data_IF_443688051566
#
_entry.id   IF_443688051566
#
_cell.length_a   1.000
_cell.length_b   1.000
_cell.length_c   1.000
_cell.angle_alpha   90.00
_cell.angle_beta   90.00
_cell.angle_gamma   90.00
#
_symmetry.space_group_name_H-M   'P 1'
#
loop_
_entity.id
_entity.type
_entity.pdbx_description
1 polymer ?
#
# COMPACT_ATOMS: atom_id res chain seq x y z
N UNK A 1 -26.25 -8.71 -14.02
CA UNK A 1 -26.18 -9.37 -12.19
C UNK A 1 -26.93 -10.52 -11.91
N UNK A 2 -27.38 -11.19 -12.91
CA UNK A 2 -28.06 -12.26 -12.49
C UNK A 2 -27.01 -13.82 -12.41
N UNK A 3 -26.11 -13.85 -13.09
CA UNK A 3 -24.87 -14.70 -13.07
C UNK A 3 -24.26 -15.58 -12.18
N UNK A 4 -24.18 -14.55 -11.01
CA UNK A 4 -23.23 -14.73 -10.30
C UNK A 4 -23.57 -14.83 -8.81
N UNK A 5 -24.96 -14.30 -8.26
CA UNK A 5 -25.24 -15.30 -7.22
C UNK A 5 -25.45 -16.30 -7.74
N UNK A 6 -25.37 -16.75 -8.51
CA UNK A 6 -25.75 -18.31 -8.92
C UNK A 6 -24.54 -19.02 -8.59
N UNK A 7 -22.94 -18.31 -8.97
CA UNK A 7 -21.43 -19.40 -8.23
C UNK A 7 -21.76 -18.92 -6.48
N UNK A 8 -22.06 -18.16 -5.96
CA UNK A 8 -22.02 -18.20 -4.80
C UNK A 8 -23.00 -19.22 -4.05
N UNK A 9 -23.94 -19.17 -5.04
CA UNK A 9 -25.50 -19.96 -3.91
C UNK A 9 -24.98 -21.57 -4.40
N UNK A 10 -24.34 -21.93 -5.70
CA UNK A 10 -24.01 -23.12 -5.41
C UNK A 10 -23.00 -23.85 -4.79
N UNK A 11 -21.60 -23.04 -4.45
CA UNK A 11 -20.68 -22.97 -3.73
C UNK A 11 -21.05 -22.99 -2.34
N UNK A 12 -21.98 -22.28 -1.48
CA UNK A 12 -22.86 -22.56 -0.55
C UNK A 12 -23.53 -23.85 -0.40
N UNK A 13 -24.42 -24.13 -1.45
CA UNK A 13 -24.96 -25.60 -1.53
C UNK A 13 -24.45 -26.65 -1.55
N UNK A 14 -22.79 -26.46 -2.29
CA UNK A 14 -21.81 -27.52 -2.26
C UNK A 14 -21.05 -28.06 -0.60
N UNK A 15 -21.02 -26.79 -0.07
CA UNK A 15 -20.73 -26.42 1.05
C UNK A 15 -21.57 -27.23 2.57
N UNK A 16 -22.16 -26.87 1.83
CA UNK A 16 -23.90 -27.08 2.97
C UNK A 16 -24.02 -28.87 2.76
N UNK A 17 -23.98 -29.80 1.54
CA UNK A 17 -24.08 -30.76 1.51
C UNK A 17 -22.49 -31.83 1.68
N UNK A 18 -21.25 -30.82 2.01
CA UNK A 18 -20.41 -31.34 2.53
C UNK A 18 -20.44 -31.09 3.71
N UNK A 19 -21.28 -30.57 4.30
CA UNK A 19 -21.49 -30.50 6.03
C UNK A 19 -22.62 -31.23 6.09
N UNK A 20 -23.07 -31.33 5.71
CA UNK A 20 -24.34 -32.76 5.92
C UNK A 20 -23.87 -34.14 5.36
N UNK A 21 -22.83 -34.35 4.61
CA UNK A 21 -21.90 -35.51 4.67
C UNK A 21 -21.06 -35.79 5.85
N UNK A 22 -20.41 -34.60 6.00
CA UNK A 22 -19.36 -34.98 7.09
C UNK A 22 -20.10 -34.93 8.45
N UNK A 23 -21.25 -34.65 8.91
CA UNK A 23 -21.50 -34.26 9.95
C UNK A 23 -23.67 -35.45 10.04
N UNK A 24 -23.65 -36.18 8.97
CA UNK A 24 -24.88 -36.72 9.08
C UNK A 24 -24.29 -37.99 10.16
N UNK A 25 -25.18 -37.33 11.54
CA UNK A 25 -25.55 -37.71 12.62
C UNK A 25 -25.11 -36.77 13.66
N UNK A 26 -26.19 -36.96 14.94
CA UNK A 26 -25.70 -36.10 15.94
C UNK A 26 -24.20 -36.04 16.47
N UNK A 27 -23.81 -37.57 16.67
CA UNK A 27 -22.44 -37.89 17.23
C UNK A 27 -21.02 -37.43 16.60
N UNK A 28 -21.40 -37.03 15.11
CA UNK A 28 -20.44 -36.04 14.21
C UNK A 28 -20.37 -35.24 14.46
N UNK A 29 -21.05 -34.00 14.73
CA UNK A 29 -21.20 -32.84 14.58
C UNK A 29 -20.91 -32.61 15.88
N UNK A 30 -21.23 -32.79 17.22
CA UNK A 30 -20.57 -33.02 18.48
C UNK A 30 -18.87 -32.82 18.17
N UNK A 31 -18.55 -33.95 17.72
CA UNK A 31 -17.22 -34.47 17.80
C UNK A 31 -16.38 -33.41 16.75
N UNK A 32 -16.81 -32.48 15.41
CA UNK A 32 -16.02 -31.96 14.85
C UNK A 32 -15.89 -30.12 16.01
N UNK A 33 -17.30 -30.13 16.90
CA UNK A 33 -17.20 -28.59 17.32
C UNK A 33 -16.46 -28.81 18.48
N UNK A 34 -15.78 -29.93 18.93
CA UNK A 34 -15.21 -30.26 20.20
C UNK A 34 -13.67 -30.35 19.69
N UNK A 35 -13.62 -30.76 18.12
CA UNK A 35 -12.13 -31.23 17.61
C UNK A 35 -11.18 -29.27 18.29
N UNK A 36 -10.34 -29.67 18.39
CA UNK A 36 -9.17 -28.28 18.67
C UNK A 36 -9.13 -27.66 16.89
N UNK A 37 -8.60 -26.08 16.84
CA UNK A 37 -8.68 -25.51 15.83
C UNK A 37 -6.90 -26.34 14.86
N UNK A 38 -6.05 -26.67 15.89
CA UNK A 38 -5.06 -27.24 15.37
C UNK A 38 -5.47 -28.59 14.29
N UNK A 39 -6.21 -29.84 14.73
CA UNK A 39 -6.45 -31.23 14.45
C UNK A 39 -7.41 -30.53 13.51
N UNK A 40 -8.11 -29.21 13.31
CA UNK A 40 -9.09 -29.05 11.78
C UNK A 40 -7.89 -28.57 10.85
N UNK A 41 -7.50 -28.21 10.96
CA UNK A 41 -6.12 -27.67 9.87
C UNK A 41 -5.19 -29.00 9.58
N UNK A 42 -4.40 -29.90 10.25
CA UNK A 42 -4.57 -30.91 9.71
C UNK A 42 -5.42 -32.37 8.81
N UNK A 43 -6.83 -32.24 9.28
CA UNK A 43 -7.65 -32.55 8.93
C UNK A 43 -7.95 -31.87 7.52
N UNK A 44 -8.09 -30.49 7.50
CA UNK A 44 -8.12 -29.88 5.78
C UNK A 44 -7.07 -30.31 5.11
N UNK A 45 -5.53 -30.09 5.83
CA UNK A 45 -4.55 -30.24 4.81
C UNK A 45 -4.85 -32.16 4.12
N UNK A 46 -4.97 -32.79 4.91
CA UNK A 46 -5.40 -33.94 4.58
C UNK A 46 -6.67 -34.89 3.72
N UNK A 47 -7.18 -33.73 3.48
CA UNK A 47 -8.35 -34.34 2.94
C UNK A 47 -8.85 -34.29 1.38
N UNK A 48 -9.41 -35.17 0.87
CA UNK A 48 -9.18 -35.73 -0.14
C UNK A 48 -10.19 -35.03 -1.26
N UNK A 49 -11.54 -35.13 -0.54
CA UNK A 49 -12.57 -34.47 -0.85
C UNK A 49 -13.31 -33.52 -1.36
N UNK A 50 -13.70 -32.62 -2.32
CA UNK A 50 -13.66 -31.45 -2.33
C UNK A 50 -14.69 -30.60 -1.70
N UNK A 51 -15.96 -31.69 -1.25
CA UNK A 51 -16.78 -30.66 -0.88
C UNK A 51 -17.22 -30.78 1.20
N UNK A 52 -16.28 -31.97 1.45
CA UNK A 52 -15.52 -31.86 3.12
C UNK A 52 -14.59 -31.12 3.03
N UNK A 53 -13.69 -30.52 2.03
CA UNK A 53 -12.87 -29.53 2.42
C UNK A 53 -13.38 -28.16 2.32
N UNK A 54 -14.25 -27.74 1.43
CA UNK A 54 -14.71 -26.58 1.83
C UNK A 54 -15.58 -26.74 3.14
N UNK A 55 -16.30 -27.43 3.70
CA UNK A 55 -17.00 -27.72 4.93
C UNK A 55 -16.08 -27.42 6.14
N UNK A 56 -14.60 -28.09 6.11
CA UNK A 56 -13.48 -27.88 7.60
C UNK A 56 -13.21 -26.80 7.03
N UNK A 57 -12.79 -25.93 5.65
CA UNK A 57 -12.28 -24.29 5.61
C UNK A 57 -13.58 -23.69 6.29
N UNK A 58 -14.62 -23.92 5.78
CA UNK A 58 -15.56 -23.08 6.56
C UNK A 58 -15.61 -22.88 7.87
N UNK A 59 -15.85 -24.20 8.52
CA UNK A 59 -15.93 -23.93 9.82
C UNK A 59 -14.55 -23.12 10.72
N UNK A 60 -13.11 -23.93 10.07
CA UNK A 60 -12.06 -23.18 10.59
C UNK A 60 -12.30 -21.72 10.43
N UNK A 61 -12.66 -21.17 9.30
CA UNK A 61 -12.70 -19.50 9.28
C UNK A 61 -13.82 -19.06 9.94
N UNK A 62 -14.99 -19.70 10.12
CA UNK A 62 -15.96 -19.56 11.56
C UNK A 62 -15.53 -19.25 12.74
N UNK A 63 -14.99 -20.45 13.46
CA UNK A 63 -14.27 -20.58 14.55
C UNK A 63 -13.14 -18.95 14.48
N UNK A 64 -12.42 -18.74 13.65
CA UNK A 64 -11.22 -17.83 13.72
C UNK A 64 -11.81 -16.34 13.54
N UNK A 65 -13.25 -16.12 13.25
CA UNK A 65 -14.33 -15.38 12.79
C UNK A 65 -14.83 -14.87 14.26
N UNK A 66 -14.56 -15.78 15.41
CA UNK A 66 -14.73 -15.27 16.98
C UNK A 66 -13.80 -15.07 17.80
N UNK A 67 -12.54 -15.58 17.29
CA UNK A 67 -11.36 -15.69 18.24
C UNK A 67 -11.39 -14.17 19.06
N UNK A 68 -10.88 -13.92 20.21
CA UNK A 68 -10.06 -12.88 20.80
C UNK A 68 -8.91 -12.50 20.51
N UNK A 69 -8.57 -11.38 20.97
CA UNK A 69 -7.54 -11.33 20.59
C UNK A 69 -5.53 -12.01 21.03
N UNK A 70 -5.90 -12.75 22.08
CA UNK A 70 -5.29 -13.47 22.20
C UNK A 70 -4.87 -14.95 21.62
N UNK A 71 -6.79 -15.82 21.60
CA UNK A 71 -6.97 -16.69 20.57
C UNK A 71 -6.54 -16.38 19.05
N UNK A 72 -6.61 -15.09 18.81
CA UNK A 72 -6.10 -14.88 17.22
C UNK A 72 -4.64 -14.82 17.28
N UNK A 73 -3.59 -14.11 18.20
CA UNK A 73 -2.21 -14.64 17.91
C UNK A 73 -1.78 -15.80 18.38
N UNK A 74 -2.37 -16.71 18.85
CA UNK A 74 -2.02 -18.02 19.48
C UNK A 74 -1.76 -18.93 17.73
N UNK A 75 -3.06 -18.80 17.30
CA UNK A 75 -3.62 -19.63 16.05
C UNK A 75 -2.57 -18.72 15.20
N UNK A 76 -2.17 -17.84 14.95
CA UNK A 76 -1.17 -17.22 13.87
C UNK A 76 0.36 -17.81 14.37
N UNK A 77 0.24 -17.80 15.43
CA UNK A 77 1.80 -18.69 16.36
C UNK A 77 1.61 -20.01 16.11
N UNK A 78 0.59 -20.51 15.99
CA UNK A 78 0.67 -22.37 15.26
C UNK A 78 0.79 -22.06 13.88
N UNK A 79 0.11 -21.52 13.09
CA UNK A 79 0.67 -21.28 11.84
C UNK A 79 2.23 -21.44 11.82
N UNK A 80 3.19 -20.43 12.19
CA UNK A 80 4.38 -20.09 12.17
C UNK A 80 5.01 -21.46 12.71
N UNK A 81 4.35 -21.81 13.73
CA UNK A 81 5.09 -23.28 14.45
C UNK A 81 5.13 -24.63 14.28
N UNK A 82 3.93 -25.13 13.47
CA UNK A 82 3.22 -26.26 13.20
C UNK A 82 3.09 -26.25 11.78
N UNK A 83 2.71 -25.57 11.40
CA UNK A 83 2.54 -25.37 9.80
C UNK A 83 4.11 -24.78 9.08
N UNK A 84 4.81 -25.07 8.98
CA UNK A 84 6.04 -24.95 8.61
C UNK A 84 6.30 -26.13 7.22
N UNK A 85 7.60 -25.69 6.65
CA UNK A 85 7.67 -26.75 5.46
C UNK A 85 8.72 -27.83 6.61
N UNK A 86 8.57 -29.39 6.12
CA UNK A 86 8.36 -30.42 6.55
C UNK A 86 10.31 -30.51 6.70
N UNK A 87 10.67 -30.48 7.90
CA UNK A 87 12.73 -30.37 7.49
C UNK A 87 12.98 -31.57 7.61
N UNK A 88 12.32 -32.92 7.48
CA UNK A 88 12.96 -34.15 6.99
C UNK A 88 12.84 -34.24 5.64
N UNK A 89 11.54 -33.75 5.55
CA UNK A 89 11.42 -34.24 4.04
C UNK A 89 12.28 -33.02 2.89
N UNK A 90 12.52 -31.92 3.61
CA UNK A 90 13.63 -30.81 3.24
C UNK A 90 14.75 -31.45 3.42
N UNK A 91 15.07 -31.83 4.11
CA UNK A 91 16.80 -32.32 4.39
C UNK A 91 17.17 -33.44 3.19
N UNK A 92 16.07 -34.50 3.04
CA UNK A 92 16.25 -35.31 1.99
C UNK A 92 16.05 -35.15 1.07
N UNK A 93 15.40 -34.35 0.34
CA UNK A 93 15.28 -33.56 -0.99
C UNK A 93 16.75 -32.07 -1.34
N UNK A 94 17.08 -32.31 0.01
CA UNK A 94 18.60 -31.27 0.13
C UNK A 94 19.79 -32.22 -0.63
N UNK A 95 19.42 -33.72 -0.19
CA UNK A 95 20.77 -34.74 0.18
C UNK A 95 20.71 -35.40 -1.30
N UNK A 96 19.01 -35.38 -1.96
CA UNK A 96 19.07 -35.54 -3.45
C UNK A 96 19.73 -34.33 -4.03
N UNK A 97 19.20 -33.34 -4.03
CA UNK A 97 19.87 -32.65 -5.29
C UNK A 97 21.31 -32.27 -5.22
N UNK A 98 21.88 -32.49 -3.84
CA UNK A 98 23.51 -32.32 -3.09
C UNK A 98 23.93 -33.42 -4.70
N UNK A 99 23.67 -34.59 -5.08
CA UNK A 99 24.06 -35.84 -5.70
C UNK A 99 23.62 -35.66 -7.10
N UNK A 100 22.01 -35.16 -7.91
CA UNK A 100 21.16 -35.00 -8.70
C UNK A 100 20.75 -33.68 -9.08
N UNK A 101 21.40 -32.90 -9.79
CA UNK A 101 21.54 -31.48 -10.10
C UNK A 101 20.04 -31.31 -11.06
N UNK A 102 19.67 -32.66 -11.86
CA UNK A 102 18.80 -32.44 -12.09
C UNK A 102 17.18 -31.31 -12.61
N UNK A 103 16.72 -30.82 -13.18
CA UNK A 103 15.43 -30.32 -13.24
C UNK A 103 14.23 -31.06 -11.75
N UNK A 104 14.13 -32.35 -12.33
CA UNK A 104 13.21 -33.15 -11.13
C UNK A 104 13.73 -32.80 -9.79
N UNK A 105 14.96 -32.89 -9.26
CA UNK A 105 15.77 -32.89 -8.37
C UNK A 105 15.21 -31.59 -7.78
N UNK A 106 15.35 -30.87 -8.60
CA UNK A 106 14.67 -29.09 -8.09
C UNK A 106 13.48 -29.03 -7.62
N UNK A 107 12.71 -29.66 -8.69
CA UNK A 107 11.25 -29.37 -8.31
C UNK A 107 11.04 -30.29 -7.32
N UNK A 108 11.37 -31.58 -6.58
CA UNK A 108 11.37 -32.03 -5.29
C UNK A 108 11.73 -31.07 -4.20
N UNK A 109 12.85 -30.18 -4.61
CA UNK A 109 13.55 -29.23 -3.54
C UNK A 109 12.74 -28.46 -3.13
N UNK A 110 12.03 -27.56 -4.32
CA UNK A 110 11.48 -26.41 -4.53
C UNK A 110 9.32 -26.78 -3.64
N UNK A 111 9.48 -28.30 -3.99
CA UNK A 111 8.17 -28.78 -3.47
C UNK A 111 8.53 -29.29 -1.88
N UNK A 112 9.03 -29.68 -1.44
CA UNK A 112 9.48 -29.70 -0.34
C UNK A 112 10.08 -28.20 0.55
N UNK A 113 10.29 -27.03 0.24
CA UNK A 113 11.17 -26.22 1.25
C UNK A 113 9.25 -25.20 0.84
N UNK A 114 8.49 -25.54 0.12
CA UNK A 114 7.02 -24.83 0.78
C UNK A 114 6.81 -25.10 2.09
N UNK A 115 6.21 -24.88 2.94
CA UNK A 115 5.72 -23.88 4.08
C UNK A 115 4.40 -24.84 3.74
N UNK A 116 3.55 -25.62 4.75
CA UNK A 116 2.48 -26.32 4.76
C UNK A 116 0.84 -25.32 4.73
N UNK A 117 1.49 -24.33 5.52
CA UNK A 117 0.58 -23.42 5.43
C UNK A 117 0.53 -22.60 4.07
N UNK A 118 1.22 -22.99 3.32
CA UNK A 118 0.50 -22.00 1.74
C UNK A 118 -0.61 -23.10 1.10
N UNK A 119 -0.62 -24.47 1.30
CA UNK A 119 -1.29 -25.05 1.11
C UNK A 119 -2.62 -25.01 2.23
N UNK A 120 -2.48 -25.04 3.42
CA UNK A 120 -3.66 -24.58 4.26
C UNK A 120 -4.29 -23.11 3.81
N UNK A 121 -3.36 -22.14 3.17
CA UNK A 121 -4.15 -21.40 2.96
C UNK A 121 -4.51 -21.25 1.62
N UNK A 122 -4.45 -21.84 0.94
CA UNK A 122 -5.11 -22.37 -0.52
C UNK A 122 -6.65 -22.78 -0.69
N UNK A 123 -6.06 -24.01 0.64
CA UNK A 123 -7.57 -24.73 0.86
C UNK A 123 -8.92 -23.72 1.45
N UNK A 124 -7.97 -22.79 2.41
CA UNK A 124 -8.96 -22.20 3.15
C UNK A 124 -9.98 -21.09 2.46
N UNK A 125 -8.99 -21.17 1.11
CA UNK A 125 -9.68 -19.71 0.23
C UNK A 125 -10.90 -20.84 -0.38
N UNK A 126 -11.18 -22.02 -0.75
CA UNK A 126 -12.42 -22.83 -1.01
C UNK A 126 -13.72 -22.22 -0.42
N UNK A 127 -13.18 -22.01 1.05
CA UNK A 127 -14.64 -21.60 1.65
C UNK A 127 -15.45 -20.32 1.30
N UNK A 128 -16.73 -20.52 1.20
CA UNK A 128 -17.32 -19.25 1.31
C UNK A 128 -17.03 -17.91 1.60
N UNK A 129 -16.72 -16.98 0.59
CA UNK A 129 -16.13 -15.87 1.33
C UNK A 129 -14.70 -15.82 1.89
N UNK A 130 -13.80 -17.20 1.52
CA UNK A 130 -12.84 -17.45 2.06
C UNK A 130 -11.19 -16.51 2.12
N UNK A 131 -11.41 -15.73 0.25
CA UNK A 131 -10.44 -14.50 0.37
C UNK A 131 -10.99 -13.23 1.40
N UNK A 132 -11.59 -13.08 1.95
CA UNK A 132 -12.39 -11.66 2.31
C UNK A 132 -11.83 -12.15 3.43
N UNK A 133 -12.46 -13.22 4.28
CA UNK A 133 -11.79 -13.67 5.57
C UNK A 133 -10.61 -14.25 6.03
N UNK A 134 -9.45 -14.81 4.95
CA UNK A 134 -8.14 -14.48 4.96
C UNK A 134 -7.09 -12.87 4.63
N UNK A 135 -8.36 -12.12 4.07
CA UNK A 135 -7.30 -10.67 3.45
C UNK A 135 -7.71 -10.51 5.76
N UNK A 136 -8.72 -10.27 5.75
CA UNK A 136 -9.15 -9.89 7.65
C UNK A 136 -8.01 -10.33 8.41
N UNK A 137 -7.82 -12.03 7.90
CA UNK A 137 -6.77 -13.08 8.92
C UNK A 137 -5.71 -11.96 9.08
N UNK A 138 -4.91 -11.64 7.73
CA UNK A 138 -3.50 -11.20 7.43
C UNK A 138 -3.79 -10.06 8.09
N UNK A 139 -4.87 -8.82 7.58
CA UNK A 139 -4.86 -7.39 8.76
C UNK A 139 -4.83 -7.32 9.91
N UNK A 140 -5.17 -8.41 10.74
CA UNK A 140 -5.34 -8.86 12.17
C UNK A 140 -3.40 -9.32 11.95
N UNK A 141 -3.08 -10.15 11.51
CA UNK A 141 -1.71 -10.49 11.82
C UNK A 141 -0.74 -9.05 11.77
N UNK A 142 -0.67 -8.25 10.73
CA UNK A 142 -0.30 -7.06 10.23
C UNK A 142 -0.49 -5.94 11.85
N UNK A 143 -1.59 -6.04 12.36
CA UNK A 143 -1.86 -5.54 13.74
C UNK A 143 -0.93 -5.86 14.96
N UNK A 144 -0.57 -7.12 14.71
CA UNK A 144 0.64 -7.95 16.17
C UNK A 144 1.59 -7.13 15.80
N UNK A 145 1.88 -7.21 17.43
CA UNK A 145 3.23 -5.80 17.27
C UNK A 145 4.12 -6.98 18.03
N UNK A 146 4.02 -8.03 18.66
CA UNK A 146 4.85 -9.37 19.16
C UNK A 146 5.61 -9.77 18.05
N UNK A 147 6.91 -10.17 18.59
CA UNK A 147 7.80 -11.18 18.03
C UNK A 147 7.21 -11.16 16.41
N UNK A 148 8.28 -9.73 15.80
CA UNK A 148 8.07 -9.46 14.14
C UNK A 148 9.07 -10.63 13.00
N UNK A 149 9.96 -11.20 14.06
CA UNK A 149 10.76 -12.35 13.59
C UNK A 149 10.37 -13.43 12.80
N UNK A 150 9.33 -14.25 13.85
CA UNK A 150 8.71 -15.36 12.96
C UNK A 150 7.13 -15.22 12.62
N UNK A 151 6.73 -14.43 12.71
CA UNK A 151 5.05 -14.32 12.21
C UNK A 151 5.43 -13.48 10.86
N UNK A 152 6.65 -12.66 10.70
CA UNK A 152 7.28 -12.46 9.28
C UNK A 152 7.32 -13.69 8.50
N UNK A 153 7.80 -14.49 8.68
CA UNK A 153 7.92 -15.59 7.75
C UNK A 153 6.22 -16.11 7.28
N UNK A 154 5.31 -15.88 7.90
CA UNK A 154 3.86 -16.25 8.17
C UNK A 154 3.51 -15.27 6.88
N UNK A 155 3.51 -13.81 7.30
CA UNK A 155 3.31 -12.82 6.27
C UNK A 155 3.78 -12.64 4.97
N UNK A 156 4.94 -13.49 4.70
CA UNK A 156 5.44 -13.85 3.37
C UNK A 156 4.77 -14.48 2.43
N UNK A 157 3.88 -15.66 3.43
CA UNK A 157 3.07 -16.50 2.27
C UNK A 157 2.11 -16.02 1.84
N UNK A 158 1.22 -14.96 3.13
CA UNK A 158 0.36 -14.17 2.53
C UNK A 158 0.38 -13.76 1.13
N UNK A 159 1.52 -13.01 1.72
CA UNK A 159 1.79 -12.08 0.80
C UNK A 159 1.86 -12.45 -0.50
N UNK A 160 3.06 -13.98 -0.88
CA UNK A 160 3.12 -14.49 -1.99
C UNK A 160 1.68 -14.98 -3.18
N UNK A 161 0.52 -15.63 -1.82
CA UNK A 161 -0.28 -16.21 -2.13
C UNK A 161 -1.59 -14.76 -2.91
N UNK A 162 -1.60 -13.84 -2.04
CA UNK A 162 -2.05 -12.65 -2.19
C UNK A 162 -1.82 -11.83 -3.45
N UNK A 163 -0.45 -11.86 -3.96
CA UNK A 163 0.44 -11.74 -5.19
C UNK A 163 -0.21 -12.28 -6.46
N UNK A 164 -0.78 -13.56 -5.94
CA UNK A 164 -1.29 -14.27 -7.29
C UNK A 164 -3.01 -14.27 -7.38
N UNK A 165 -3.46 -14.00 -6.41
CA UNK A 165 -4.88 -14.14 -6.75
C UNK A 165 -5.16 -12.52 -6.70
N UNK A 166 -4.76 -11.32 -6.30
CA UNK A 166 -5.06 -10.06 -6.35
C UNK A 166 -4.06 -9.40 -7.98
N UNK A 167 -4.03 -10.13 -8.46
CA UNK A 167 -3.34 -9.85 -10.21
C UNK A 167 -4.33 -9.04 -10.66
N UNK A 168 -3.46 -7.83 -11.32
CA UNK A 168 -4.00 -6.90 -11.87
C UNK A 168 -5.38 -7.26 -13.07
N UNK A 169 -4.93 -8.35 -13.96
CA UNK A 169 -5.75 -8.86 -14.78
C UNK A 169 -6.70 -9.45 -14.51
N UNK A 170 -7.18 -9.31 -13.50
CA UNK A 170 -8.38 -9.36 -12.54
C UNK A 170 -9.30 -8.26 -12.03
N UNK A 171 -8.68 -7.58 -11.96
CA UNK A 171 -9.21 -6.18 -11.57
C UNK A 171 -10.09 -5.31 -12.42
N UNK A 172 -10.80 -4.59 -12.33
CA UNK A 172 -12.21 -4.12 -12.93
C UNK A 172 -12.28 -3.01 -12.11
N UNK A 173 -12.08 -1.79 -13.21
CA UNK A 173 -12.01 -0.38 -12.47
C UNK A 173 -13.71 -0.18 -12.76
N UNK A 174 -14.53 0.51 -11.97
CA UNK A 174 -15.70 0.91 -12.35
C UNK A 174 -15.79 2.55 -11.76
N UNK A 175 -16.61 3.46 -12.49
CA UNK A 175 -16.97 5.05 -12.07
C UNK A 175 -17.78 4.77 -10.36
N UNK A 176 -17.42 5.61 -9.64
CA UNK A 176 -18.08 5.31 -8.63
C UNK A 176 -18.74 6.89 -7.94
N UNK A 177 -20.25 6.91 -7.96
CA UNK A 177 -21.00 8.62 -7.65
C UNK A 177 -22.04 8.34 -7.16
N UNK A 178 -22.86 8.87 -7.06
CA UNK A 178 -24.43 8.82 -6.69
C UNK A 178 -25.41 8.09 -7.01
N UNK A 179 -25.17 7.23 -7.67
CA UNK A 179 -26.16 5.86 -8.39
C UNK A 179 -25.71 4.92 -8.13
N UNK A 180 -24.19 4.88 -7.26
CA UNK A 180 -23.59 3.82 -6.25
C UNK A 180 -24.19 3.33 -5.33
N UNK A 181 -24.68 2.01 -5.18
CA UNK A 181 -25.15 1.26 -3.97
C UNK A 181 -24.07 2.06 -2.81
N UNK A 182 -25.44 2.28 -2.09
CA UNK A 182 -25.28 3.16 -0.75
C UNK A 182 -23.66 1.96 0.03
N UNK A 183 -24.18 1.12 0.13
CA UNK A 183 -23.21 0.25 1.75
C UNK A 183 -21.90 0.29 0.51
N UNK A 184 -22.00 0.11 -0.44
CA UNK A 184 -20.21 0.62 -1.15
C UNK A 184 -20.10 1.74 -0.86
N UNK A 185 -21.07 2.58 -0.95
CA UNK A 185 -20.86 4.55 -0.21
C UNK A 185 -20.22 4.56 0.71
N UNK A 186 -20.53 3.93 1.78
CA UNK A 186 -20.72 3.68 3.37
C UNK A 186 -19.06 3.38 3.62
N UNK A 187 -18.58 2.60 2.86
CA UNK A 187 -17.29 1.90 2.47
C UNK A 187 -16.17 2.90 2.43
N UNK A 188 -16.70 3.27 0.90
CA UNK A 188 -15.37 5.07 0.95
C UNK A 188 -15.63 5.89 1.86
N UNK A 189 -16.25 6.39 2.76
CA UNK A 189 -16.34 6.89 4.02
C UNK A 189 -15.45 6.71 5.17
N UNK A 190 -15.41 5.45 5.15
CA UNK A 190 -14.53 4.72 6.10
C UNK A 190 -13.36 3.99 5.55
N UNK A 191 -12.83 4.27 4.63
CA UNK A 191 -11.84 3.97 3.86
C UNK A 191 -10.68 5.25 3.45
N UNK A 192 -11.46 6.60 3.54
CA UNK A 192 -10.82 7.27 3.47
C UNK A 192 -9.17 7.80 4.16
N UNK A 193 -8.69 7.53 3.47
CA UNK A 193 -6.98 7.91 4.37
C UNK A 193 -6.56 8.97 4.17
N UNK A 194 -6.78 9.58 3.18
CA UNK A 194 -5.67 10.96 2.94
C UNK A 194 -6.46 12.43 3.26
N UNK A 195 -8.00 13.04 2.82
CA UNK A 195 -8.66 13.81 3.54
C UNK A 195 -9.83 13.47 4.23
N UNK A 196 -9.97 12.99 5.49
CA UNK A 196 -11.18 12.39 5.81
C UNK A 196 -12.54 12.97 5.44
N UNK A 197 -13.97 12.28 5.43
CA UNK A 197 -14.91 12.05 5.05
C UNK A 197 -15.50 12.56 6.36
N UNK A 198 -16.46 13.35 6.97
CA UNK A 198 -16.89 13.79 7.89
C UNK A 198 -18.12 12.88 7.96
N UNK A 199 -18.78 12.64 6.70
CA UNK A 199 -19.99 12.22 6.85
C UNK A 199 -20.45 11.64 5.50
N UNK A 200 -21.86 11.39 5.20
CA UNK A 200 -22.96 11.28 4.06
C UNK A 200 -22.77 12.45 3.18
N UNK A 201 -22.88 14.02 3.72
CA UNK A 201 -23.07 15.28 2.92
C UNK A 201 -21.90 15.44 1.97
N UNK A 202 -20.41 15.37 2.97
CA UNK A 202 -19.00 15.33 2.69
C UNK A 202 -18.70 14.56 1.37
N UNK A 203 -19.19 13.63 1.58
CA UNK A 203 -19.05 12.04 0.27
C UNK A 203 -19.55 13.15 -0.50
N UNK A 204 -21.06 13.18 -0.48
CA UNK A 204 -22.35 13.91 -1.65
C UNK A 204 -21.57 15.28 -2.13
N UNK A 205 -20.74 16.17 -1.51
CA UNK A 205 -20.03 16.91 -1.93
C UNK A 205 -18.62 16.72 -2.84
N UNK A 206 -18.22 15.77 -2.65
CA UNK A 206 -16.69 15.15 -3.56
C UNK A 206 -17.06 13.99 -4.29
N UNK A 207 -18.79 13.74 -4.81
CA UNK A 207 -19.09 12.79 -5.76
C UNK A 207 -20.31 13.56 -6.67
N UNK A 208 -20.98 14.47 -6.28
CA UNK A 208 -22.56 14.82 -6.74
C UNK A 208 -22.15 16.12 -7.66
N UNK A 209 -20.78 16.57 -7.98
CA UNK A 209 -20.56 17.81 -8.65
C UNK A 209 -20.07 17.25 -9.83
N UNK A 210 -20.29 17.80 -11.31
CA UNK A 210 -19.66 16.88 -12.50
C UNK A 210 -18.10 17.67 -12.54
N UNK A 211 -17.94 18.61 -11.87
CA UNK A 211 -16.58 18.36 -12.30
C UNK A 211 -16.04 17.23 -11.01
N UNK A 212 -16.38 16.55 -10.39
CA UNK A 212 -15.78 15.70 -9.88
C UNK A 212 -15.77 14.10 -10.66
N UNK A 213 -14.98 13.37 -10.14
CA UNK A 213 -14.89 12.02 -10.59
C UNK A 213 -14.13 11.29 -9.38
N UNK A 214 -14.91 9.89 -9.36
CA UNK A 214 -14.37 8.97 -8.52
C UNK A 214 -14.33 7.67 -9.37
N UNK A 215 -13.47 6.55 -8.70
CA UNK A 215 -13.34 5.43 -9.34
C UNK A 215 -12.76 4.83 -8.41
N UNK A 216 -12.95 2.92 -8.42
CA UNK A 216 -12.69 2.05 -7.61
C UNK A 216 -12.21 1.17 -8.61
N UNK A 217 -11.72 0.26 -7.98
CA UNK A 217 -10.81 -1.03 -8.16
C UNK A 217 -11.64 -2.25 -7.60
N UNK A 218 -12.07 -3.27 -8.47
CA UNK A 218 -12.77 -3.96 -7.51
C UNK A 218 -12.08 -5.52 -8.40
N UNK A 219 -11.78 -6.64 -7.43
CA UNK A 219 -11.60 -7.42 -7.75
C UNK A 219 -13.32 -8.75 -7.45
N UNK A 220 -13.16 -10.10 -8.21
CA UNK A 220 -14.55 -10.08 -8.06
C UNK A 220 -14.61 -11.34 -7.15
N UNK A 221 -14.00 -11.52 -6.14
CA UNK A 221 -14.16 -12.32 -4.67
C UNK A 221 -14.47 -10.85 -3.54
N UNK A 222 -13.81 -9.96 -4.10
CA UNK A 222 -14.67 -8.74 -3.46
C UNK A 222 -15.16 -7.99 -3.76
N UNK A 223 -16.45 -7.95 -4.57
CA UNK A 223 -17.03 -7.52 -5.72
C UNK A 223 -17.63 -6.12 -4.91
N UNK A 224 -17.72 -5.98 -3.08
CA UNK A 224 -18.94 -5.00 -2.99
C UNK A 224 -17.68 -4.08 -1.94
N UNK A 225 -16.89 -4.70 -2.11
CA UNK A 225 -15.27 -4.10 -0.63
C UNK A 225 -14.46 -3.46 -1.86
N UNK A 226 -14.69 -2.29 -2.22
CA UNK A 226 -13.24 -1.26 -3.22
C UNK A 226 -11.96 -1.93 -2.70
N UNK A 227 -10.95 -2.36 -3.42
CA UNK A 227 -9.75 -2.48 -3.61
C UNK A 227 -8.63 -1.09 -3.27
N UNK A 228 -8.93 -0.22 -3.82
CA UNK A 228 -8.22 1.05 -4.43
C UNK A 228 -9.41 1.82 -4.87
N UNK A 229 -10.00 3.05 -4.77
CA UNK A 229 -10.33 4.22 -5.13
C UNK A 229 -9.92 5.56 -5.47
N UNK A 230 -9.99 5.92 -6.00
CA UNK A 230 -9.27 7.32 -6.52
C UNK A 230 -10.15 8.51 -6.86
N UNK A 231 -9.64 9.40 -5.95
CA UNK A 231 -10.96 10.47 -6.28
C UNK A 231 -10.45 12.29 -7.40
N UNK A 232 -10.84 12.23 -8.25
CA UNK A 232 -10.36 13.21 -9.60
C UNK A 232 -10.90 14.30 -9.28
N UNK A 233 -10.66 15.46 -9.27
CA UNK A 233 -10.93 17.08 -9.47
C UNK A 233 -10.59 17.11 -10.98
N UNK A 234 -11.61 17.81 -11.50
CA UNK A 234 -11.61 18.15 -13.27
C UNK A 234 -11.95 19.48 -13.00
N UNK A 235 -10.67 20.22 -13.78
CA UNK A 235 -10.00 21.84 -13.56
C UNK A 235 -9.57 22.26 -14.43
N UNK A 236 -8.96 23.86 -14.51
CA UNK A 236 -8.13 24.80 -15.34
C UNK A 236 -6.78 24.62 -15.20
N UNK A 237 -6.60 24.66 -14.13
CA UNK A 237 -5.17 24.42 -13.71
C UNK A 237 -4.87 23.45 -12.99
N UNK A 238 -3.32 23.34 -12.72
CA UNK A 238 -2.95 22.67 -11.84
C UNK A 238 -2.72 22.81 -10.26
N UNK A 239 -3.76 22.34 -9.19
CA UNK A 239 -3.82 22.99 -7.46
C UNK A 239 -2.45 22.97 -6.90
N UNK A 240 -1.97 24.12 -5.95
CA UNK A 240 -1.09 23.69 -5.37
C UNK A 240 -1.03 23.61 -3.42
N UNK A 241 -2.66 24.09 -3.54
CA UNK A 241 -3.45 23.52 -2.00
C UNK A 241 -4.49 22.92 -1.98
N UNK A 242 -4.85 21.97 -1.23
CA UNK A 242 -5.61 20.98 -1.21
C UNK A 242 -7.48 21.92 -0.98
N UNK A 243 -7.45 23.12 0.06
CA UNK A 243 -8.22 24.04 0.46
C UNK A 243 -8.96 24.54 -1.34
N UNK A 244 -8.15 24.14 -1.99
CA UNK A 244 -8.51 25.05 -3.49
C UNK A 244 -9.27 23.91 -4.27
N UNK A 245 -9.24 22.67 -4.04
CA UNK A 245 -9.92 21.15 -4.60
C UNK A 245 -11.37 21.32 -3.34
N UNK A 246 -11.40 21.40 -2.06
CA UNK A 246 -12.06 21.03 -1.34
C UNK A 246 -13.17 21.94 -1.02
N UNK A 247 -12.42 23.03 -0.81
CA UNK A 247 -13.93 24.47 -0.69
C UNK A 247 -15.39 24.14 -1.04
N UNK A 248 -16.65 24.51 -0.15
CA UNK A 248 -17.65 24.42 -0.66
C UNK A 248 -17.93 25.47 -1.33
N UNK A 249 -17.12 26.65 -0.99
CA UNK A 249 -17.22 27.70 -1.91
C UNK A 249 -16.94 28.02 -3.12
N UNK A 250 -16.28 27.43 -3.62
CA UNK A 250 -15.64 27.19 -4.98
C UNK A 250 -16.49 27.23 -6.06
N UNK A 251 -15.77 27.79 -7.52
CA UNK A 251 -16.54 27.52 -8.67
C UNK A 251 -16.72 26.12 -9.10
N UNK A 252 -18.06 26.09 -9.35
CA UNK A 252 -18.23 24.48 -10.02
C UNK A 252 -17.68 25.08 -11.78
N UNK A 253 -17.08 23.96 -12.13
CA UNK A 253 -16.83 24.02 -13.95
C UNK A 253 -17.68 23.41 -14.75
N UNK A 254 -18.25 23.44 -15.91
CA UNK A 254 -19.22 22.62 -16.92
C UNK A 254 -17.56 21.56 -16.94
N UNK A 255 -17.73 19.95 -17.13
CA UNK A 255 -16.48 19.15 -17.66
C UNK A 255 -16.21 19.49 -18.65
N UNK A 256 -16.72 19.65 -19.78
CA UNK A 256 -16.33 19.62 -21.06
C UNK A 256 -15.66 20.81 -21.07
N UNK A 257 -15.75 21.90 -19.97
CA UNK A 257 -14.33 22.98 -20.11
C UNK A 257 -13.02 23.00 -19.06
N UNK A 258 -13.16 21.95 -18.62
CA UNK A 258 -12.07 21.13 -18.03
C UNK A 258 -11.08 20.83 -18.95
N UNK A 259 -9.28 21.02 -18.39
CA UNK A 259 -8.20 20.98 -19.31
C UNK A 259 -7.29 20.38 -18.30
N UNK A 260 -7.66 19.76 -17.18
CA UNK A 260 -6.81 19.54 -16.13
C UNK A 260 -8.17 18.36 -15.28
N UNK A 261 -7.06 17.09 -15.27
CA UNK A 261 -7.62 16.20 -14.46
C UNK A 261 -6.30 16.42 -12.66
N UNK A 262 -7.41 16.15 -11.47
CA UNK A 262 -6.58 15.99 -10.60
C UNK A 262 -6.84 14.92 -9.68
N UNK A 263 -5.56 14.15 -9.15
CA UNK A 263 -6.28 12.68 -8.19
C UNK A 263 -5.67 13.27 -7.41
N UNK A 264 -6.79 13.85 -6.26
CA UNK A 264 -6.52 15.10 -4.95
C UNK A 264 -6.31 13.75 -3.84
N UNK A 265 -6.90 12.75 -4.09
CA UNK A 265 -7.02 11.06 -3.13
C UNK A 265 -6.79 10.06 -3.57
N UNK A 266 -6.09 8.86 -3.20
CA UNK A 266 -5.78 7.50 -3.77
C UNK A 266 -5.73 7.10 -2.02
N UNK A 267 -6.72 6.12 -2.21
CA UNK A 267 -7.08 5.48 -1.07
C UNK A 267 -6.76 3.69 -1.23
N UNK A 268 -6.18 2.80 -0.33
CA UNK A 268 -5.96 1.62 -0.42
C UNK A 268 -7.19 1.14 0.78
N UNK A 269 -7.70 0.51 0.63
CA UNK A 269 -9.15 0.16 1.10
C UNK A 269 -9.10 -0.90 2.22
N UNK A 270 -8.01 -1.80 2.24
CA UNK A 270 -7.81 -3.39 2.39
C UNK A 270 -6.48 -3.56 3.23
N UNK A 271 -6.65 -2.64 4.47
CA UNK A 271 -5.31 -3.38 5.25
C UNK A 271 -4.47 -4.29 5.43
N UNK A 272 -5.07 -5.48 4.92
CA UNK A 272 -4.80 -6.87 4.95
C UNK A 272 -4.64 -7.22 3.23
N UNK A 273 -4.18 -5.98 2.75
CA UNK A 273 -3.37 -6.13 1.15
C UNK A 273 -2.55 -5.06 0.92
N UNK A 274 -1.54 -4.54 2.58
CA UNK A 274 -0.58 -3.93 2.42
C UNK A 274 0.66 -4.65 1.83
N UNK A 275 1.00 -4.22 0.94
CA UNK A 275 2.43 -4.53 0.26
C UNK A 275 2.06 -5.05 -0.68
N UNK A 276 0.98 -5.54 -1.14
CA UNK A 276 0.25 -6.05 -2.47
C UNK A 276 0.82 -5.72 -3.68
N UNK A 277 0.95 -5.07 -4.52
CA UNK A 277 0.83 -4.86 -5.99
C UNK A 277 -0.38 -5.32 -6.46
N UNK A 278 -1.19 -3.80 -7.01
CA UNK A 278 -2.29 -4.71 -7.92
C UNK A 278 -1.43 -4.23 -9.81
N UNK A 279 -0.36 -4.36 -9.62
CA UNK A 279 0.39 -3.84 -10.94
C UNK A 279 0.72 -2.53 -11.18
N UNK A 280 1.46 -2.60 -11.85
CA UNK A 280 1.98 -0.94 -12.25
C UNK A 280 0.85 -0.81 -13.59
N UNK A 281 0.72 1.09 -13.47
CA UNK A 281 -0.85 1.36 -14.35
C UNK A 281 -1.95 1.23 -13.95
N UNK A 282 -2.26 1.43 -12.62
CA UNK A 282 -3.38 1.62 -11.82
C UNK A 282 -4.00 2.92 -12.48
N UNK A 283 -3.11 3.78 -12.39
CA UNK A 283 -3.32 5.38 -12.78
C UNK A 283 -3.64 5.51 -14.29
N UNK A 284 -2.79 4.88 -15.18
CA UNK A 284 -3.11 4.64 -16.61
C UNK A 284 -4.32 4.50 -17.01
N UNK A 285 -4.82 3.99 -15.95
CA UNK A 285 -6.18 3.06 -16.72
C UNK A 285 -7.48 4.04 -16.54
N UNK A 286 -7.03 5.17 -15.58
CA UNK A 286 -8.18 6.27 -14.80
C UNK A 286 -8.45 7.06 -15.91
N UNK A 287 -6.47 7.70 -16.41
CA UNK A 287 -5.95 8.87 -17.56
C UNK A 287 -6.84 8.23 -18.45
N UNK A 288 -6.86 7.22 -19.13
CA UNK A 288 -7.20 6.62 -20.44
C UNK A 288 -8.67 6.56 -20.31
N UNK A 289 -9.86 6.52 -19.64
CA UNK A 289 -11.31 6.55 -19.18
C UNK A 289 -11.04 7.79 -19.45
N UNK A 290 -10.98 8.76 -18.45
CA UNK A 290 -11.08 10.23 -18.46
C UNK A 290 -10.84 10.69 -20.12
N UNK A 291 -9.48 10.38 -20.60
CA UNK A 291 -9.35 11.38 -21.95
C UNK A 291 -11.04 10.52 -22.72
N UNK A 292 -10.97 9.39 -22.95
CA UNK A 292 -11.88 9.19 -23.50
C UNK A 292 -13.30 9.64 -24.13
N UNK A 293 -13.57 9.90 -22.27
CA UNK A 293 -15.33 10.49 -22.09
C UNK A 293 -14.73 11.95 -22.54
N UNK A 294 -13.44 12.42 -21.67
CA UNK A 294 -13.57 13.90 -21.87
C UNK A 294 -12.34 14.06 -22.58
N UNK A 295 -12.33 14.50 -24.23
CA UNK A 295 -11.05 14.73 -24.44
C UNK A 295 -10.50 16.18 -24.88
N UNK A 296 -11.34 17.01 -24.53
CA UNK A 296 -10.79 18.10 -23.54
C UNK A 296 -9.65 18.58 -22.73
N UNK A 297 -9.13 17.42 -21.39
CA UNK A 297 -8.53 16.86 -20.95
C UNK A 297 -7.14 17.05 -21.34
N UNK A 298 -6.49 17.42 -21.22
CA UNK A 298 -4.53 17.73 -21.27
C UNK A 298 -4.03 17.39 -20.62
N UNK A 299 -3.93 17.76 -19.65
CA UNK A 299 -3.17 17.58 -18.18
C UNK A 299 -3.52 16.64 -17.16
N UNK A 300 -2.92 15.38 -16.51
CA UNK A 300 -3.25 14.48 -15.53
C UNK A 300 -2.05 14.83 -14.16
N UNK A 301 -2.72 15.31 -13.54
CA UNK A 301 -1.80 15.83 -12.72
C UNK A 301 -2.19 15.29 -10.96
N UNK A 302 -1.48 14.61 -9.87
CA UNK A 302 -1.72 14.60 -8.75
C UNK A 302 -1.90 16.25 -7.81
N UNK A 303 -1.99 15.73 -6.55
CA UNK A 303 -2.13 16.73 -5.68
C UNK A 303 -1.94 15.85 -4.26
N UNK A 304 -0.52 15.32 -3.85
CA UNK A 304 -0.48 14.20 -2.97
C UNK A 304 0.15 14.33 -1.71
N UNK A 305 -0.25 13.75 -0.33
CA UNK A 305 0.62 13.93 0.81
C UNK A 305 2.12 13.69 0.35
N UNK A 306 2.70 13.83 1.45
CA UNK A 306 4.45 13.78 1.33
C UNK A 306 4.61 12.72 3.14
N UNK A 307 3.68 11.66 3.23
CA UNK A 307 3.59 10.86 4.89
C UNK A 307 5.31 10.44 5.21
N UNK A 308 5.51 11.36 6.00
CA UNK A 308 6.86 11.00 6.57
C UNK A 308 8.40 11.79 6.42
N UNK A 309 8.02 12.65 5.38
CA UNK A 309 8.76 14.04 5.40
C UNK A 309 9.41 14.61 6.75
N UNK A 310 8.31 15.22 7.64
CA UNK A 310 8.65 15.59 9.08
C UNK A 310 9.67 14.51 9.57
N UNK A 311 9.33 12.76 9.73
CA UNK A 311 9.63 12.12 10.38
C UNK A 311 11.49 12.30 10.27
N UNK A 312 11.47 12.32 8.42
CA UNK A 312 13.23 12.44 7.86
C UNK A 312 13.55 13.84 7.85
N UNK A 313 12.81 14.89 7.94
CA UNK A 313 13.15 16.69 8.99
C UNK A 313 13.87 15.89 10.20
N UNK A 314 13.10 15.50 10.69
CA UNK A 314 13.39 15.24 12.30
C UNK A 314 14.67 14.27 12.62
N UNK A 315 14.93 13.31 11.39
CA UNK A 315 16.01 12.39 11.87
C UNK A 315 17.37 12.94 10.97
N UNK A 316 17.70 14.13 9.91
CA UNK A 316 18.75 14.86 9.18
C UNK A 316 18.86 15.87 10.46
N UNK A 317 17.76 16.58 11.41
CA UNK A 317 17.62 17.49 12.58
C UNK A 317 19.35 17.37 13.90
N UNK A 318 18.72 15.69 13.63
CA UNK A 318 19.76 14.89 14.83
C UNK A 318 21.27 15.05 13.89
N UNK A 319 21.98 15.55 15.02
CA UNK A 319 23.38 16.03 14.84
C UNK A 319 24.55 14.87 14.72
N UNK A 320 23.84 13.11 15.39
CA UNK A 320 24.37 11.95 15.08
C UNK A 320 23.92 11.30 13.31
N UNK A 321 23.21 11.93 12.96
CA UNK A 321 22.60 11.60 11.23
C UNK A 321 23.91 11.52 10.46
N UNK A 322 25.26 12.63 10.83
CA UNK A 322 26.15 12.82 9.98
C UNK A 322 25.34 13.40 8.28
N UNK A 323 23.92 14.14 8.35
CA UNK A 323 23.84 14.73 7.53
C UNK A 323 23.50 16.22 7.26
N UNK A 324 24.89 16.27 6.02
CA UNK A 324 25.38 17.61 6.12
C UNK A 324 24.13 18.90 5.99
N UNK A 325 23.80 19.53 7.32
CA UNK A 325 23.07 20.36 7.13
C UNK A 325 23.94 21.89 7.69
N UNK A 326 24.04 23.23 6.91
CA UNK A 326 24.45 24.21 7.47
C UNK A 326 23.89 24.84 9.25
N UNK A 327 24.78 25.27 9.66
CA UNK A 327 25.02 25.85 11.00
C UNK A 327 23.13 27.13 11.02
N UNK A 328 23.47 27.58 9.88
CA UNK A 328 22.09 28.23 9.40
C UNK A 328 20.54 27.60 9.34
N UNK A 329 20.70 26.60 8.20
CA UNK A 329 19.63 25.93 7.56
C UNK A 329 19.21 25.24 9.23
N UNK A 330 20.47 24.65 10.08
CA UNK A 330 20.15 24.26 11.35
C UNK A 330 18.90 25.42 11.98
N UNK A 331 19.32 26.40 12.26
CA UNK A 331 18.57 27.64 12.71
C UNK A 331 17.29 27.79 12.39
N UNK A 332 17.29 27.76 11.04
CA UNK A 332 15.68 28.52 10.44
C UNK A 332 15.04 26.67 10.98
N UNK A 333 15.69 25.47 10.64
CA UNK A 333 14.74 24.26 11.29
C UNK A 333 13.99 24.03 12.29
N UNK A 334 14.21 25.10 13.57
CA UNK A 334 14.29 25.02 15.12
C UNK A 334 12.62 26.05 15.24
N UNK A 335 12.20 26.55 13.95
CA UNK A 335 11.01 27.28 13.65
C UNK A 335 9.77 26.35 14.03
N UNK A 336 10.04 25.25 12.98
CA UNK A 336 9.44 24.03 12.87
C UNK A 336 8.60 23.65 14.17
N UNK A 337 9.61 24.20 15.07
CA UNK A 337 8.84 23.28 16.61
C UNK A 337 8.06 24.18 16.95
N UNK A 338 8.13 25.52 16.96
CA UNK A 338 6.83 26.50 16.93
C UNK A 338 5.58 25.52 15.46
N UNK A 339 4.37 25.70 16.51
CA UNK A 339 3.06 25.44 15.80
C UNK A 339 2.78 26.20 14.95
N UNK A 340 3.09 27.96 15.01
CA UNK A 340 2.37 29.00 14.91
C UNK A 340 3.64 29.43 13.42
N UNK A 341 4.60 29.10 13.24
CA UNK A 341 5.47 29.34 12.26
C UNK A 341 4.48 29.88 11.13
N UNK A 342 3.65 29.19 10.52
CA UNK A 342 3.13 29.11 9.13
C UNK A 342 1.98 30.49 9.24
N UNK A 343 1.75 30.95 10.20
CA UNK A 343 0.72 32.08 10.40
C UNK A 343 1.51 33.89 10.33
N UNK A 344 3.07 33.37 10.62
CA UNK A 344 4.18 34.64 10.38
C UNK A 344 4.50 34.15 9.12
N UNK A 345 4.48 35.24 8.01
CA UNK A 345 5.23 35.16 6.80
C UNK A 345 6.24 35.13 6.93
N UNK A 346 7.53 36.06 7.84
CA UNK A 346 8.28 36.27 7.57
C UNK A 346 9.34 35.26 7.63
N UNK A 347 8.78 34.05 9.09
CA UNK A 347 9.16 32.66 9.23
C UNK A 347 8.62 31.68 8.43
N UNK A 348 7.38 31.83 7.76
CA UNK A 348 7.09 30.87 6.88
C UNK A 348 8.24 31.04 5.42
N UNK A 349 8.08 32.60 5.03
CA UNK A 349 9.09 32.61 3.48
C UNK A 349 10.54 32.04 3.70
N UNK A 350 11.21 32.47 5.61
CA UNK A 350 12.78 31.62 5.59
C UNK A 350 11.98 29.96 5.52
N UNK A 351 11.14 29.57 6.33
CA UNK A 351 11.38 28.08 6.44
C UNK A 351 11.23 27.65 4.86
N UNK A 352 10.40 28.26 4.07
CA UNK A 352 10.47 27.89 2.93
C UNK A 352 11.95 27.70 1.59
N UNK A 353 12.44 28.22 2.13
CA UNK A 353 13.52 28.73 1.28
C UNK A 353 14.67 27.78 1.97
N UNK A 354 14.63 26.74 2.82
CA UNK A 354 15.44 25.73 3.56
C UNK A 354 14.39 24.36 3.39
N UNK A 355 12.99 24.18 3.44
CA UNK A 355 12.19 23.16 3.31
C UNK A 355 12.28 22.83 2.00
N UNK A 356 12.30 23.66 0.99
CA UNK A 356 12.30 22.83 -0.35
C UNK A 356 13.12 22.44 -1.02
N UNK A 357 14.65 22.94 -1.20
CA UNK A 357 15.33 22.25 -1.33
C UNK A 357 15.87 20.91 -0.62
N UNK A 358 15.59 20.62 0.60
CA UNK A 358 15.32 19.59 1.53
C UNK A 358 14.45 18.57 0.81
N UNK A 359 13.38 19.21 0.46
CA UNK A 359 12.29 18.16 -0.05
C UNK A 359 12.66 17.47 -1.28
N UNK A 360 13.52 18.54 -2.14
CA UNK A 360 13.91 17.75 -3.65
C UNK A 360 14.62 16.94 -3.02
N UNK A 361 15.98 17.44 -2.31
CA UNK A 361 16.97 16.01 -2.19
C UNK A 361 15.75 14.55 -1.61
N UNK A 362 14.88 15.15 -0.32
CA UNK A 362 14.54 13.94 -0.20
C UNK A 362 13.92 12.98 -1.21
N UNK A 363 13.35 13.54 -2.28
CA UNK A 363 12.54 12.78 -3.28
C UNK A 363 13.77 12.30 -4.65
N UNK A 364 14.62 12.99 -4.59
CA UNK A 364 15.49 12.36 -5.98
C UNK A 364 16.98 11.59 -5.53
N UNK A 365 17.11 12.12 -4.39
CA UNK A 365 18.19 11.03 -3.60
C UNK A 365 18.29 10.10 -2.78
N UNK A 366 17.42 10.22 -1.80
CA UNK A 366 16.73 9.73 -0.61
C UNK A 366 16.77 8.61 -0.77
N UNK A 367 17.34 7.40 -0.23
CA UNK A 367 17.09 5.83 -0.63
C UNK A 367 16.35 5.14 1.11
N UNK A 368 15.54 4.32 0.39
CA UNK A 368 15.34 3.38 1.77
C UNK A 368 16.70 2.21 1.43
N UNK A 369 17.19 1.49 2.26
CA UNK A 369 18.00 0.19 2.39
C UNK A 369 17.97 -0.48 1.27
N UNK A 370 16.74 -1.35 0.64
CA UNK A 370 16.20 -1.70 -0.67
C UNK A 370 16.37 -1.00 -1.38
N UNK A 371 16.91 0.33 -1.49
CA UNK A 371 17.89 1.31 -2.62
C UNK A 371 16.33 2.15 -3.46
N UNK A 372 15.11 1.97 -2.78
CA UNK A 372 13.53 2.65 -3.38
C UNK A 372 13.20 3.86 -2.25
N UNK A 373 12.70 5.11 -3.37
CA UNK A 373 12.67 6.12 -3.06
C UNK A 373 11.83 6.00 -1.56
N UNK A 374 12.16 6.86 -0.65
CA UNK A 374 12.24 6.91 0.99
C UNK A 374 10.64 6.83 1.60
N UNK A 375 9.36 8.01 0.51
CA UNK A 375 8.60 8.57 0.50
C UNK A 375 7.72 7.41 -0.07
N UNK A 376 6.52 6.67 0.73
CA UNK A 376 5.91 5.85 0.06
C UNK A 376 4.70 6.12 -1.03
N UNK A 377 4.29 7.10 -1.01
CA UNK A 377 3.53 7.79 -1.95
C UNK A 377 4.08 8.07 -3.55
N UNK A 378 5.91 8.59 -2.99
CA UNK A 378 6.41 8.85 -4.21
C UNK A 378 7.11 7.29 -4.97
N UNK A 379 6.80 6.40 -4.24
CA UNK A 379 7.36 4.83 -4.59
C UNK A 379 5.76 4.45 -5.66
N UNK A 380 4.94 4.76 -5.22
CA UNK A 380 3.64 4.64 -5.80
C UNK A 380 3.37 5.22 -6.72
N UNK A 381 3.94 6.41 -7.19
CA UNK A 381 3.18 7.48 -8.09
C UNK A 381 4.55 7.55 -9.31
N UNK A 382 5.68 7.25 -8.61
CA UNK A 382 6.69 7.18 -9.67
C UNK A 382 6.72 5.63 -9.73
N UNK A 383 6.47 5.01 -9.03
CA UNK A 383 6.74 3.21 -9.82
C UNK A 383 5.14 3.34 -10.91
N UNK A 384 4.23 3.98 -10.58
CA UNK A 384 3.27 3.96 -11.72
C UNK A 384 3.49 5.03 -12.99
N UNK A 385 4.90 5.57 -12.98
CA UNK A 385 5.45 5.87 -14.36
C UNK A 385 5.10 7.83 -14.11
N UNK A 386 4.45 8.33 -13.33
CA UNK A 386 4.41 9.83 -13.00
C UNK A 386 6.10 10.64 -12.89
N UNK A 387 6.02 11.42 -13.26
CA UNK A 387 7.14 12.19 -12.45
C UNK A 387 6.95 13.45 -11.44
N UNK A 388 7.37 13.38 -10.44
CA UNK A 388 7.91 14.75 -9.86
C UNK A 388 7.81 16.01 -10.34
N UNK A 389 6.46 17.16 -10.55
CA UNK A 389 6.16 18.17 -11.49
C UNK A 389 7.04 19.10 -10.46
N UNK A 390 5.96 19.63 -9.34
CA UNK A 390 6.14 20.73 -8.21
C UNK A 390 6.53 20.21 -7.33
N UNK A 391 6.67 20.91 -6.67
CA UNK A 391 6.66 20.97 -4.97
C UNK A 391 5.79 22.18 -4.27
N UNK A 392 5.13 22.02 -3.27
CA UNK A 392 3.83 22.91 -3.30
C UNK A 392 4.43 23.40 -1.16
N UNK A 393 4.73 24.34 -1.27
CA UNK A 393 4.86 24.49 0.19
C UNK A 393 3.85 25.03 0.98
N UNK A 394 3.40 24.43 2.20
CA UNK A 394 1.84 24.41 2.98
C UNK A 394 0.55 24.16 2.13
N UNK A 395 0.96 23.38 1.05
CA UNK A 395 -0.57 22.89 0.44
C UNK A 395 -1.34 22.31 0.80
N UNK A 396 -1.15 21.87 2.48
CA UNK A 396 -2.36 21.23 3.49
C UNK A 396 -2.08 21.32 4.68
N UNK A 397 -2.74 22.36 4.95
CA UNK A 397 -2.51 23.13 6.59
C UNK A 397 -3.35 22.60 7.64
N UNK A 398 -3.91 21.35 7.10
CA UNK A 398 -4.56 20.21 8.23
C UNK A 398 -3.35 19.66 9.30
N UNK A 399 -4.47 19.88 10.57
CA UNK A 399 -3.12 19.30 12.13
C UNK A 399 -2.58 17.88 11.03
N UNK A 400 -2.82 17.30 10.30
CA UNK A 400 -2.49 15.83 10.04
C UNK A 400 -1.40 15.81 8.80
N UNK A 401 -1.80 17.13 8.03
CA UNK A 401 -0.44 17.16 7.10
C UNK A 401 0.58 17.90 7.32
N UNK A 402 0.30 18.77 8.70
CA UNK A 402 1.54 19.29 9.43
C UNK A 402 2.30 18.86 10.06
N UNK A 403 1.93 17.61 10.78
CA UNK A 403 2.49 16.52 11.59
C UNK A 403 3.07 15.99 10.75
N UNK A 404 2.60 15.35 9.70
CA UNK A 404 2.88 14.57 8.45
C UNK A 404 4.52 14.64 7.86
N UNK A 405 4.57 16.04 7.43
CA UNK A 405 5.19 16.82 6.17
C UNK A 405 5.51 18.21 6.13
N UNK A 406 4.87 19.04 7.73
CA UNK A 406 5.23 20.61 7.94
C UNK A 406 4.39 21.22 6.83
N UNK A 407 3.13 20.31 6.04
CA UNK A 407 2.02 20.87 5.47
C UNK A 407 2.43 21.02 3.53
N UNK A 408 3.83 20.11 3.42
CA UNK A 408 4.30 19.77 1.98
C UNK A 408 3.37 18.80 1.45
N UNK A 409 2.98 19.47 0.37
CA UNK A 409 2.14 18.49 -0.81
C UNK A 409 3.03 18.26 -1.95
N UNK A 410 2.89 17.45 -3.07
CA UNK A 410 3.54 17.54 -3.76
C UNK A 410 2.30 17.10 -5.48
N UNK A 411 2.66 17.71 -6.83
CA UNK A 411 2.08 17.40 -7.78
C UNK A 411 3.00 16.66 -8.85
N UNK A 412 2.15 15.06 -8.79
CA UNK A 412 3.18 14.35 -9.83
C UNK A 412 2.06 14.36 -11.01
N UNK A 413 3.13 14.57 -12.02
CA UNK A 413 2.49 14.32 -13.11
C UNK A 413 2.52 13.36 -14.13
N UNK A 414 1.32 12.97 -14.99
CA UNK A 414 1.18 11.99 -15.50
C UNK A 414 0.65 12.05 -17.04
N UNK A 415 2.05 11.75 -18.05
CA UNK A 415 2.13 11.90 -19.48
C UNK A 415 2.27 10.93 -19.83
N UNK A 416 1.07 10.59 -20.37
CA UNK A 416 0.85 8.90 -21.20
C UNK A 416 2.19 8.23 -22.20
N UNK A 417 2.96 9.43 -22.89
CA UNK A 417 3.83 8.93 -23.56
C UNK A 417 5.20 8.46 -22.78
N UNK A 418 4.94 9.09 -21.58
CA UNK A 418 6.42 8.74 -20.80
C UNK A 418 6.55 7.65 -19.78
N UNK A 419 5.04 7.71 -19.19
CA UNK A 419 4.74 6.73 -18.57
C UNK A 419 5.68 5.44 -18.40
N UNK A 420 5.91 4.81 -19.57
CA UNK A 420 6.55 3.75 -19.33
C UNK A 420 8.46 3.88 -19.35
N UNK A 421 8.49 4.85 -19.78
CA UNK A 421 10.04 4.65 -20.14
C UNK A 421 10.44 5.67 -18.27
N UNK A 422 9.47 6.34 -17.50
CA UNK A 422 9.94 6.93 -16.58
C UNK A 422 10.16 5.54 -15.64
N UNK A 423 8.65 4.35 -15.52
CA UNK A 423 8.61 3.60 -15.21
C UNK A 423 10.48 2.51 -15.04
N UNK A 424 10.60 2.22 -16.08
CA UNK A 424 11.80 1.38 -16.70
C UNK A 424 12.32 2.25 -16.23
N UNK A 425 12.81 3.68 -16.15
CA UNK A 425 14.07 4.40 -15.64
C UNK A 425 14.27 4.19 -13.71
N UNK A 426 12.77 4.19 -13.39
CA UNK A 426 12.81 3.81 -12.19
C UNK A 426 13.30 2.20 -11.45
N UNK A 427 12.30 1.34 -12.28
CA UNK A 427 12.42 -0.10 -12.43
C UNK A 427 14.23 -0.56 -12.61
N UNK A 428 14.45 -0.11 -13.46
CA UNK A 428 15.65 -0.48 -13.81
C UNK A 428 17.13 0.41 -13.17
N UNK A 429 16.99 1.38 -13.31
CA UNK A 429 18.00 2.30 -12.91
C UNK A 429 17.72 3.48 -11.53
N UNK A 430 16.76 2.64 -10.50
CA UNK A 430 16.99 3.70 -9.74
C UNK A 430 16.78 5.05 -9.65
N UNK A 431 16.27 5.64 -11.26
CA UNK A 431 16.14 7.32 -11.70
C UNK A 431 14.81 7.78 -11.51
N UNK A 432 15.01 8.95 -10.50
CA UNK A 432 13.59 9.23 -10.13
C UNK A 432 13.34 10.20 -11.48
N UNK A 433 12.33 10.47 -12.57
CA UNK A 433 11.65 11.58 -13.16
C UNK A 433 11.31 12.52 -12.48
N UNK A 434 11.79 13.94 -12.32
CA UNK A 434 11.65 14.86 -11.43
C UNK A 434 11.62 16.05 -12.91
N UNK A 435 11.19 17.37 -12.57
CA UNK A 435 10.77 18.32 -13.60
C UNK A 435 12.16 19.07 -13.34
N UNK A 436 12.60 19.97 -14.56
CA UNK A 436 13.86 20.55 -14.45
C UNK A 436 13.76 22.01 -13.22
N UNK A 437 12.62 22.16 -12.43
CA UNK A 437 12.01 22.79 -11.66
C UNK A 437 12.30 22.67 -10.34
N UNK A 438 11.99 21.39 -10.27
CA UNK A 438 12.12 20.17 -8.51
C UNK A 438 13.92 19.87 -8.83
N UNK A 439 14.57 19.65 -10.01
CA UNK A 439 16.07 19.24 -9.89
C UNK A 439 16.78 20.57 -9.42
N UNK A 440 16.25 22.15 -10.33
CA UNK A 440 17.20 23.34 -9.48
C UNK A 440 17.02 23.51 -8.22
N UNK A 441 15.93 22.80 -7.32
CA UNK A 441 16.27 23.14 -5.74
C UNK A 441 17.14 22.53 -5.57
N UNK A 442 17.15 21.23 -5.77
CA UNK A 442 18.44 20.29 -5.02
C UNK A 442 19.78 20.76 -4.99
N UNK A 443 20.08 21.95 -6.14
CA UNK A 443 20.92 22.76 -6.32
C UNK A 443 21.54 23.23 -5.50
N UNK A 444 20.44 24.05 -4.70
CA UNK A 444 20.25 25.18 -3.48
C UNK A 444 20.51 24.53 -1.94
N UNK A 445 20.76 23.23 -2.04
CA UNK A 445 21.45 23.13 -0.91
C UNK A 445 22.74 23.53 -0.41
N UNK A 446 23.05 24.29 0.04
CA UNK A 446 24.50 24.26 1.19
C UNK A 446 24.94 22.94 2.02
N UNK A 447 25.22 21.54 1.27
CA UNK A 447 25.42 21.06 2.26
C UNK A 447 27.39 21.41 2.33
N UNK A 448 27.60 21.51 3.74
CA UNK A 448 28.83 21.75 4.68
C UNK A 448 29.51 20.94 4.57
N UNK A 449 31.05 21.26 3.74
CA UNK A 449 31.82 20.50 3.53
C UNK A 449 31.64 19.32 4.57
N UNK A 450 32.38 17.97 3.88
CA UNK A 450 32.18 16.79 5.42
C UNK A 450 34.01 17.80 6.58
N UNK A 451 33.95 17.43 7.53
CA UNK A 451 34.98 18.09 8.13
C UNK A 451 36.20 16.83 7.98
N UNK A 452 37.13 17.89 6.89
CA UNK A 452 38.39 16.46 6.88
C UNK A 452 39.21 16.92 8.21
N UNK A 453 38.71 15.37 8.93
CA UNK A 453 39.60 14.73 9.99
C UNK A 453 40.79 14.86 9.95
N UNK A 454 41.56 15.84 9.94
CA UNK A 454 43.02 15.68 9.87
C UNK A 454 43.69 15.28 10.92
N UNK A 455 43.52 14.06 10.76
CA UNK A 455 44.29 12.92 11.44
C UNK A 455 45.81 12.21 10.56
N UNK A 456 46.17 12.75 9.66
CA UNK A 456 47.79 12.82 8.95
C UNK A 456 48.46 13.49 9.54
N UNK A 457 49.15 14.06 10.60
CA UNK A 457 49.91 14.74 10.77
C UNK A 457 50.98 14.07 12.07
N UNK A 458 50.73 12.99 12.62
CA UNK A 458 51.45 12.79 13.66
C UNK A 458 52.51 11.29 13.20
N UNK A 459 52.92 11.11 12.20
CA UNK A 459 54.03 9.61 11.91
C UNK A 459 54.96 10.06 11.25
N UNK A 460 55.74 11.28 10.81
CA UNK A 460 56.57 11.33 10.20
C UNK A 460 58.13 12.33 11.11
N UNK A 461 57.72 12.17 12.78
CA UNK A 461 59.03 12.70 13.66
C UNK A 461 59.74 11.37 14.42
N UNK A 462 59.35 10.22 13.57
CA UNK A 462 60.21 9.25 14.53
C UNK A 462 61.43 7.86 13.72
N UNK A 463 61.93 8.92 13.08
CA UNK A 463 62.79 8.45 11.81
C UNK A 463 63.62 9.43 11.34
N UNK A 464 64.65 9.62 11.98
CA UNK A 464 65.81 10.51 11.43
C UNK A 464 66.28 11.23 12.60
N UNK A 465 68.28 10.60 12.71
CA UNK A 465 69.06 10.69 13.13
C UNK A 465 69.78 10.53 15.13
#
# INVERSE_FOLDING_TARGET
MAGTSFLSDLLSGVTERGRALLFSGSKARDRVVDTDIETLCEMLLSSRGEASGMAIAAEILDRWSRFNAAEAVQFLHMLSDRFGAEAAELDKAIDAYRTDKSPMAVIALHNAAEPRRQELLRRLNLAPNGTQKLVRMRERLLETKEDRADLGAVDTDFAHLFSSWFNRGFLTLQPIDWTTPAHILEKIIKYEAVHEIAGWEELRRRLAPADRRCFAFFHPRLRDDPLVFVEVALTRSIPSAIADVLDESRDHIGPDTATTAVFYSISNCQDGLRGISFGNFLIKQVVEDLRRDLPGLKEFVTLSPVPGFARWISKIRDPKSGFPLSPEDRNTLILLDDPTWPEDKARADAVERVLLPLAARYFITERTPDNRPVDPVARFHLGNGARLDRLNFLGDRSVKAMRQAHGLMVNYLYKLEDIETNHEALAQRGEVAASPAVKALQGKIELGLPEKTNDIKKAESLSGS
#
